data_IF_141420673847
#
_entry.id   IF_141420673847
#
_cell.length_a   1.000
_cell.length_b   1.000
_cell.length_c   1.000
_cell.angle_alpha   90.00
_cell.angle_beta   90.00
_cell.angle_gamma   90.00
#
_symmetry.space_group_name_H-M   'P 1'
#
loop_
_entity.id
_entity.type
_entity.pdbx_description
1 polymer ?
#
# COMPACT_ATOMS: atom_id res chain seq x y z
N UNK A 1 95.17 -35.24 -18.33
CA UNK A 1 94.83 -36.36 -19.03
C UNK A 1 93.14 -36.31 -19.04
N UNK A 2 92.16 -36.28 -19.98
CA UNK A 2 91.21 -36.09 -19.98
C UNK A 2 90.48 -38.13 -19.77
N UNK A 3 89.12 -38.32 -19.33
CA UNK A 3 88.13 -37.33 -20.12
C UNK A 3 87.14 -37.16 -18.96
N UNK A 4 85.60 -36.80 -19.91
CA UNK A 4 84.33 -37.10 -20.14
C UNK A 4 83.53 -37.19 -18.03
N UNK A 5 82.44 -36.95 -18.18
CA UNK A 5 81.00 -36.87 -18.55
C UNK A 5 80.13 -36.09 -17.76
N UNK A 6 78.89 -35.06 -18.05
CA UNK A 6 77.86 -35.19 -18.19
C UNK A 6 76.54 -35.40 -16.69
N UNK A 7 75.42 -34.96 -17.12
CA UNK A 7 74.47 -34.96 -16.33
C UNK A 7 73.81 -34.84 -15.11
N UNK A 8 72.88 -33.42 -14.90
CA UNK A 8 71.34 -33.57 -14.92
C UNK A 8 70.56 -33.58 -13.55
N UNK A 9 70.21 -33.15 -12.57
CA UNK A 9 69.57 -33.27 -11.28
C UNK A 9 68.82 -31.54 -11.15
N UNK A 10 67.73 -30.88 -11.95
CA UNK A 10 65.93 -31.56 -11.27
C UNK A 10 65.65 -30.83 -10.04
N UNK A 11 64.81 -29.74 -10.10
CA UNK A 11 64.52 -29.27 -9.38
C UNK A 11 63.43 -29.92 -8.31
N UNK A 12 63.68 -29.37 -7.06
CA UNK A 12 62.91 -29.60 -5.68
C UNK A 12 63.25 -28.67 -4.86
N UNK A 13 62.72 -27.76 -4.52
CA UNK A 13 62.69 -26.95 -3.25
C UNK A 13 61.28 -25.64 -3.28
N UNK A 14 60.49 -26.57 -3.43
CA UNK A 14 58.98 -25.43 -3.22
C UNK A 14 57.53 -27.14 -3.04
N UNK A 15 58.09 -27.62 -1.85
CA UNK A 15 56.68 -28.35 -1.25
C UNK A 15 56.88 -28.18 0.38
N UNK A 16 57.70 -27.68 1.08
CA UNK A 16 57.10 -27.90 2.86
C UNK A 16 56.50 -26.48 3.15
N UNK A 17 56.01 -25.92 2.49
CA UNK A 17 54.84 -24.67 2.50
C UNK A 17 53.57 -24.40 2.32
N UNK A 18 53.24 -25.53 2.33
CA UNK A 18 51.31 -25.76 1.47
C UNK A 18 50.76 -26.64 2.69
N UNK A 19 51.20 -27.29 3.53
CA UNK A 19 50.50 -28.53 4.14
C UNK A 19 50.24 -28.22 6.09
N UNK A 20 50.62 -26.60 5.87
CA UNK A 20 50.06 -25.90 7.40
C UNK A 20 49.02 -24.69 7.65
N UNK A 21 47.91 -24.85 6.45
CA UNK A 21 46.95 -23.72 6.15
C UNK A 21 45.59 -23.94 5.58
N UNK A 22 45.05 -26.03 5.96
CA UNK A 22 44.21 -26.88 5.73
C UNK A 22 42.94 -26.74 6.70
N UNK A 23 43.42 -26.70 8.40
CA UNK A 23 42.55 -27.29 8.97
C UNK A 23 41.87 -26.32 9.88
N UNK A 24 41.04 -25.26 9.18
CA UNK A 24 39.86 -24.65 9.79
C UNK A 24 38.48 -24.59 8.98
N UNK A 25 38.15 -26.10 8.58
CA UNK A 25 37.14 -26.44 8.31
C UNK A 25 36.29 -27.42 9.57
N UNK A 26 35.58 -26.26 10.16
CA UNK A 26 35.09 -26.82 11.37
C UNK A 26 33.96 -27.91 10.90
N UNK A 27 34.01 -29.11 10.76
CA UNK A 27 32.75 -30.10 11.11
C UNK A 27 31.21 -29.22 11.20
N UNK A 28 30.17 -28.48 10.63
CA UNK A 28 29.38 -27.87 10.49
C UNK A 28 28.34 -29.17 11.52
N UNK A 29 28.60 -29.13 12.61
CA UNK A 29 27.82 -30.26 13.59
C UNK A 29 25.94 -30.13 13.49
N UNK A 30 25.60 -28.43 13.60
CA UNK A 30 24.88 -28.15 13.71
C UNK A 30 24.49 -27.03 12.86
N UNK A 31 22.97 -26.91 12.02
CA UNK A 31 22.62 -25.70 11.16
C UNK A 31 21.74 -24.69 11.54
N UNK A 32 21.96 -23.61 11.63
CA UNK A 32 20.97 -22.60 12.46
C UNK A 32 20.19 -21.60 10.81
N UNK A 33 18.87 -21.77 10.59
CA UNK A 33 18.12 -21.70 9.56
C UNK A 33 17.27 -20.22 9.91
N UNK A 34 17.44 -19.06 9.98
CA UNK A 34 16.67 -18.04 9.83
C UNK A 34 15.59 -17.98 9.24
N UNK A 35 14.49 -18.12 9.62
CA UNK A 35 12.85 -18.73 9.00
C UNK A 35 12.40 -16.87 8.68
N UNK A 36 12.60 -16.03 9.37
CA UNK A 36 12.16 -14.58 9.41
C UNK A 36 12.40 -14.19 8.61
N UNK A 37 11.57 -13.19 7.22
CA UNK A 37 11.63 -12.45 6.50
C UNK A 37 12.25 -11.51 6.71
N UNK A 38 13.18 -10.53 6.03
CA UNK A 38 13.94 -9.57 6.04
C UNK A 38 13.45 -8.42 6.07
N UNK A 39 12.01 -8.28 5.80
CA UNK A 39 10.99 -7.27 5.74
C UNK A 39 9.58 -7.63 5.75
N UNK A 40 9.29 -7.40 6.96
CA UNK A 40 7.72 -7.56 7.85
C UNK A 40 7.38 -6.56 7.49
N UNK A 41 5.15 -6.45 7.37
CA UNK A 41 4.22 -5.02 7.67
C UNK A 41 4.59 -4.64 8.58
N UNK A 42 4.77 -3.22 9.20
CA UNK A 42 4.25 -2.12 9.96
C UNK A 42 3.00 -2.96 11.28
N UNK A 43 3.36 -3.72 11.81
CA UNK A 43 2.47 -4.07 13.12
C UNK A 43 2.00 -2.94 13.91
N UNK A 44 0.06 -2.73 14.70
CA UNK A 44 0.01 -1.78 15.47
C UNK A 44 0.44 -2.49 16.68
N UNK A 45 0.82 -3.65 17.49
CA UNK A 45 1.38 -3.65 18.39
C UNK A 45 2.53 -3.76 18.60
N UNK A 46 3.48 -3.70 17.46
CA UNK A 46 4.87 -3.34 17.63
C UNK A 46 5.65 -4.92 17.78
N UNK A 47 4.76 -5.45 17.81
CA UNK A 47 5.63 -7.05 18.47
C UNK A 47 5.64 -7.98 16.86
N UNK A 48 7.12 -8.61 16.71
CA UNK A 48 6.98 -9.02 15.84
C UNK A 48 8.04 -10.62 16.28
N UNK A 49 7.09 -11.54 15.80
CA UNK A 49 7.95 -12.78 16.34
C UNK A 49 8.71 -13.53 14.90
N UNK A 50 10.16 -12.97 15.76
CA UNK A 50 11.43 -13.79 15.07
C UNK A 50 11.30 -15.58 15.19
N UNK A 51 11.58 -15.93 14.40
CA UNK A 51 11.61 -17.57 13.87
C UNK A 51 13.18 -18.27 13.24
N UNK A 52 13.35 -18.81 13.66
CA UNK A 52 14.14 -20.02 13.35
C UNK A 52 14.33 -21.67 13.60
N UNK A 53 15.13 -22.25 13.09
CA UNK A 53 15.44 -23.40 13.10
C UNK A 53 16.55 -23.89 13.29
N UNK A 54 16.88 -25.51 14.37
CA UNK A 54 17.91 -25.28 14.93
C UNK A 54 18.34 -26.98 14.27
N UNK A 55 18.86 -27.28 13.29
CA UNK A 55 18.90 -28.87 12.88
C UNK A 55 20.69 -29.46 13.15
N UNK A 56 20.28 -30.44 13.62
CA UNK A 56 21.91 -31.11 14.02
C UNK A 56 21.99 -31.63 12.94
N UNK A 57 23.23 -31.63 12.08
CA UNK A 57 23.62 -32.23 10.92
C UNK A 57 24.30 -33.35 10.96
N UNK A 58 24.45 -33.69 12.09
CA UNK A 58 25.22 -35.04 12.59
C UNK A 58 24.14 -35.47 13.61
N UNK A 59 24.31 -37.19 13.80
CA UNK A 59 23.55 -37.81 14.91
C UNK A 59 24.32 -37.57 16.07
N UNK A 60 25.21 -37.08 15.89
CA UNK A 60 26.22 -37.07 17.58
C UNK A 60 25.90 -36.13 18.69
N UNK A 61 25.13 -35.15 18.14
CA UNK A 61 24.41 -33.86 18.71
C UNK A 61 22.87 -34.93 19.56
N UNK A 62 23.00 -34.49 20.96
CA UNK A 62 22.09 -34.75 22.10
C UNK A 62 20.26 -33.57 21.59
N UNK A 63 19.49 -33.62 20.99
CA UNK A 63 18.59 -33.31 20.32
C UNK A 63 18.15 -32.12 21.40
N UNK A 64 17.69 -32.73 22.84
CA UNK A 64 17.05 -32.38 23.73
C UNK A 64 18.08 -31.74 24.39
N UNK A 65 19.32 -31.27 24.18
CA UNK A 65 20.21 -30.28 24.91
C UNK A 65 20.25 -29.13 24.45
N UNK A 66 19.49 -28.88 23.06
CA UNK A 66 19.52 -27.71 22.26
C UNK A 66 18.73 -26.37 22.89
N UNK A 67 19.68 -25.40 23.01
CA UNK A 67 19.02 -24.12 23.72
C UNK A 67 18.74 -23.11 22.84
N UNK A 68 18.25 -22.40 22.29
CA UNK A 68 18.97 -21.78 21.35
C UNK A 68 18.30 -20.29 21.98
N UNK A 69 19.33 -18.92 21.88
CA UNK A 69 18.74 -17.86 22.20
C UNK A 69 18.92 -16.84 21.18
N UNK A 70 18.40 -15.77 21.00
CA UNK A 70 18.25 -14.46 20.36
C UNK A 70 19.01 -13.57 20.80
N UNK A 71 20.19 -13.16 20.11
CA UNK A 71 20.83 -11.64 20.64
C UNK A 71 20.22 -10.43 19.92
N UNK A 72 19.26 -9.28 20.47
CA UNK A 72 18.91 -8.00 20.08
C UNK A 72 18.98 -7.33 20.73
N UNK A 73 19.56 -6.28 20.03
CA UNK A 73 20.25 -5.00 20.66
C UNK A 73 21.59 -5.02 21.99
N UNK A 74 22.35 -6.18 21.32
CA UNK A 74 23.22 -6.53 22.81
C UNK A 74 22.43 -7.36 24.25
N UNK A 75 21.30 -7.87 23.92
CA UNK A 75 20.38 -7.97 25.29
C UNK A 75 20.19 -9.37 24.68
N UNK A 76 20.45 -10.44 25.41
CA UNK A 76 20.26 -12.36 25.36
C UNK A 76 18.97 -12.72 25.97
N UNK A 77 18.48 -13.23 25.23
CA UNK A 77 16.77 -13.75 25.35
C UNK A 77 16.76 -15.00 24.74
N UNK A 78 16.31 -16.14 25.55
CA UNK A 78 15.63 -17.43 25.28
C UNK A 78 14.44 -17.41 24.21
N UNK A 79 14.86 -18.59 23.34
CA UNK A 79 13.52 -18.79 22.32
C UNK A 79 12.88 -19.50 23.03
N UNK A 80 11.35 -19.88 22.69
CA UNK A 80 10.47 -20.87 23.10
C UNK A 80 10.38 -21.96 21.49
N UNK A 81 10.42 -23.42 21.89
CA UNK A 81 9.97 -24.04 20.79
C UNK A 81 8.79 -24.31 20.63
N UNK A 82 7.89 -24.23 19.44
CA UNK A 82 6.83 -24.40 18.96
C UNK A 82 6.14 -25.46 19.18
N UNK A 83 5.11 -26.05 19.51
CA UNK A 83 4.50 -27.13 19.71
C UNK A 83 4.04 -27.86 18.60
N UNK A 84 4.14 -27.17 17.34
CA UNK A 84 3.18 -27.58 16.03
C UNK A 84 4.37 -27.85 14.90
N UNK A 85 5.74 -27.30 15.05
CA UNK A 85 6.66 -27.12 13.82
C UNK A 85 7.80 -27.35 15.26
N UNK A 86 8.38 -28.04 13.99
CA UNK A 86 9.79 -27.97 14.43
C UNK A 86 10.77 -26.44 14.08
N UNK A 87 10.71 -25.55 14.98
CA UNK A 87 10.20 -23.92 14.93
C UNK A 87 10.64 -23.77 16.32
N UNK A 88 11.73 -22.45 16.59
CA UNK A 88 11.88 -21.90 17.55
C UNK A 88 11.26 -20.03 17.27
N UNK A 89 10.43 -19.50 18.35
CA UNK A 89 10.16 -18.37 18.18
C UNK A 89 10.32 -17.55 19.54
N UNK A 90 10.90 -16.06 19.17
CA UNK A 90 10.22 -14.99 20.16
C UNK A 90 9.97 -14.05 19.55
N UNK A 91 9.44 -13.44 20.45
CA UNK A 91 8.05 -11.85 20.00
C UNK A 91 9.35 -11.20 20.73
N UNK A 92 9.60 -10.24 19.71
CA UNK A 92 10.54 -9.07 20.14
C UNK A 92 9.45 -7.30 20.01
N UNK A 93 9.15 -6.61 20.70
CA UNK A 93 8.62 -5.38 21.11
C UNK A 93 9.53 -4.51 20.52
N UNK A 94 9.22 -4.08 19.32
CA UNK A 94 9.96 -2.85 18.41
C UNK A 94 9.88 -1.93 19.23
N UNK A 95 10.74 -1.17 19.80
CA UNK A 95 11.00 0.37 20.70
C UNK A 95 10.30 1.26 19.25
N UNK A 96 9.17 1.92 20.54
CA UNK A 96 8.40 3.25 19.48
C UNK A 96 9.66 4.08 18.29
N UNK A 97 9.37 4.25 17.02
CA UNK A 97 10.02 5.14 16.26
C UNK A 97 11.22 4.96 15.37
N UNK A 98 11.02 3.29 15.93
CA UNK A 98 12.50 2.87 15.62
C UNK A 98 11.67 1.75 14.36
N UNK A 99 12.61 1.96 12.97
CA UNK A 99 11.65 0.48 11.66
C UNK A 99 13.05 -0.88 11.29
N UNK A 100 13.60 -0.96 12.09
CA UNK A 100 14.90 -2.09 11.71
C UNK A 100 15.10 -2.66 13.31
N UNK A 101 15.61 -3.89 13.06
CA UNK A 101 16.72 -4.34 14.21
C UNK A 101 17.53 -4.98 13.72
N UNK A 102 18.28 -5.46 14.75
CA UNK A 102 19.32 -6.66 14.41
C UNK A 102 19.79 -7.43 15.21
N UNK A 103 19.95 -8.75 14.32
CA UNK A 103 20.04 -9.82 15.71
C UNK A 103 20.93 -10.95 14.81
N UNK A 104 21.42 -11.84 15.78
CA UNK A 104 21.78 -13.23 15.60
C UNK A 104 21.52 -14.31 16.69
N UNK A 105 21.08 -15.49 16.14
CA UNK A 105 21.60 -16.41 16.87
C UNK A 105 22.45 -17.50 17.63
N UNK A 106 22.04 -17.19 18.80
CA UNK A 106 22.99 -18.48 19.70
C UNK A 106 22.79 -19.86 20.09
N UNK A 107 23.31 -20.64 19.68
CA UNK A 107 22.72 -22.28 20.46
C UNK A 107 23.43 -22.80 21.16
N UNK A 108 23.55 -23.46 22.39
CA UNK A 108 24.45 -24.16 22.83
C UNK A 108 23.31 -25.34 22.88
N UNK A 109 24.62 -27.06 22.93
CA UNK A 109 24.50 -28.14 22.72
C UNK A 109 25.38 -28.96 23.37
N UNK A 110 24.84 -30.35 23.52
CA UNK A 110 26.03 -31.10 24.03
C UNK A 110 25.79 -32.49 22.83
N UNK A 111 26.61 -33.21 22.96
CA UNK A 111 27.45 -34.44 22.03
C UNK A 111 26.31 -35.20 23.12
N UNK A 112 26.09 -36.42 22.47
CA UNK A 112 25.22 -37.75 23.06
C UNK A 112 25.99 -38.46 24.06
N UNK A 113 27.40 -38.47 23.72
CA UNK A 113 28.39 -39.13 24.49
C UNK A 113 28.85 -38.19 25.37
N UNK A 114 28.53 -36.83 25.49
CA UNK A 114 28.83 -35.92 26.45
C UNK A 114 29.23 -36.29 27.93
N UNK A 115 30.16 -36.21 28.84
CA UNK A 115 29.52 -36.96 30.31
C UNK A 115 28.99 -36.24 31.16
N UNK A 116 28.56 -36.20 32.00
CA UNK A 116 27.84 -35.64 32.88
C UNK A 116 28.32 -34.45 33.51
N UNK A 117 27.81 -33.62 33.29
CA UNK A 117 29.11 -32.22 33.81
C UNK A 117 29.66 -31.35 32.39
N UNK A 118 29.38 -31.61 31.40
CA UNK A 118 30.28 -31.57 30.41
C UNK A 118 29.76 -30.17 30.01
N UNK A 119 30.64 -29.17 29.50
CA UNK A 119 30.14 -27.72 28.86
C UNK A 119 29.39 -27.55 27.34
N UNK A 120 28.64 -27.08 27.64
CA UNK A 120 28.12 -26.67 26.53
C UNK A 120 29.11 -26.54 25.37
N UNK A 121 28.74 -27.11 23.79
CA UNK A 121 29.22 -26.56 22.62
C UNK A 121 28.39 -25.56 22.53
N UNK A 122 29.00 -23.77 21.87
CA UNK A 122 28.29 -22.91 21.60
C UNK A 122 28.33 -22.57 19.89
N UNK A 123 27.64 -21.81 19.02
CA UNK A 123 27.18 -22.01 18.15
C UNK A 123 26.83 -20.72 17.57
N UNK A 124 26.70 -19.98 16.57
CA UNK A 124 26.60 -18.22 16.18
C UNK A 124 26.33 -18.12 15.02
N UNK A 125 24.81 -17.70 14.79
CA UNK A 125 24.59 -17.37 13.36
C UNK A 125 25.65 -16.12 12.85
N UNK A 126 25.33 -16.15 11.15
CA UNK A 126 25.47 -14.29 10.73
C UNK A 126 24.61 -13.46 11.45
N UNK A 127 24.85 -11.91 11.47
CA UNK A 127 24.32 -10.99 11.67
C UNK A 127 22.77 -10.69 10.71
N UNK A 128 21.94 -10.71 11.23
CA UNK A 128 20.68 -11.01 10.39
C UNK A 128 20.13 -9.18 10.80
N UNK A 129 18.96 -8.97 9.32
CA UNK A 129 18.38 -7.52 9.74
C UNK A 129 16.76 -7.64 9.53
N UNK A 130 16.26 -7.27 10.91
CA UNK A 130 14.40 -7.01 10.28
C UNK A 130 14.50 -5.45 10.46
N UNK A 131 13.66 -5.40 9.05
CA UNK A 131 13.59 -4.04 8.15
C UNK A 131 11.73 -4.33 8.77
N UNK A 132 11.11 -3.59 9.25
CA UNK A 132 9.61 -2.69 9.01
C UNK A 132 9.60 -2.79 7.96
N UNK A 133 8.48 -2.96 7.27
CA UNK A 133 7.89 -2.27 6.21
C UNK A 133 7.53 -1.21 6.16
N UNK A 134 7.78 -0.14 5.16
CA UNK A 134 7.44 0.98 5.45
C UNK A 134 5.68 1.21 5.04
N UNK A 135 5.21 2.49 4.65
CA UNK A 135 4.04 2.39 4.56
C UNK A 135 3.93 2.12 2.98
N UNK A 136 2.60 0.87 3.05
CA UNK A 136 2.05 0.74 1.10
C UNK A 136 1.02 0.53 1.59
N UNK A 137 0.13 0.44 0.19
CA UNK A 137 -0.78 0.18 -0.10
C UNK A 137 -1.10 -0.84 -0.82
N UNK A 138 -2.01 -2.22 -0.69
CA UNK A 138 -2.43 -2.85 -1.42
C UNK A 138 -3.79 -3.13 -2.03
N UNK A 139 -4.55 -2.37 -2.15
CA UNK A 139 -4.97 -1.82 -3.10
C UNK A 139 -6.57 -0.84 -2.67
N UNK A 140 -7.78 -0.46 -3.23
CA UNK A 140 -8.37 -0.11 -2.95
C UNK A 140 -9.75 -0.81 -2.89
N UNK A 141 -10.98 -0.74 -2.22
CA UNK A 141 -12.01 -1.55 -2.30
C UNK A 141 -12.85 -1.56 -3.48
N UNK A 142 -12.78 -0.98 -4.32
CA UNK A 142 -12.94 -0.76 -5.83
C UNK A 142 -12.31 0.01 -6.77
N UNK A 143 -11.92 -0.34 -7.95
CA UNK A 143 -11.47 0.31 -8.74
C UNK A 143 -12.50 1.48 -9.91
N UNK A 144 -13.85 1.30 -9.35
CA UNK A 144 -14.26 2.51 -9.95
C UNK A 144 -15.68 2.86 -9.08
N UNK A 145 -16.23 4.06 -9.16
CA UNK A 145 -17.49 4.71 -8.28
C UNK A 145 -17.65 5.82 -9.20
N UNK A 146 -18.84 6.30 -8.95
CA UNK A 146 -19.26 7.49 -9.05
C UNK A 146 -18.75 8.90 -8.54
N UNK A 147 -18.88 10.00 -8.56
CA UNK A 147 -18.24 11.28 -7.68
C UNK A 147 -19.61 10.92 -6.68
N UNK A 148 -18.70 11.37 -5.07
CA UNK A 148 -19.49 11.70 -3.76
C UNK A 148 -19.02 9.98 -3.40
N UNK A 149 -19.11 8.84 -3.72
CA UNK A 149 -19.30 7.86 -3.34
C UNK A 149 -17.98 7.49 -2.57
N UNK A 150 -17.49 6.89 -1.33
CA UNK A 150 -17.04 6.64 -0.11
C UNK A 150 -16.05 5.43 -0.62
N UNK A 151 -15.03 5.10 -0.68
CA UNK A 151 -14.52 4.17 -1.00
C UNK A 151 -13.28 3.86 0.08
N UNK A 152 -12.77 2.49 0.13
CA UNK A 152 -11.90 2.46 1.22
C UNK A 152 -10.49 1.72 0.67
N UNK A 153 -9.42 2.22 1.33
CA UNK A 153 -7.82 1.64 0.64
C UNK A 153 -7.33 0.83 1.65
N UNK A 154 -7.15 -0.22 1.56
CA UNK A 154 -5.90 -1.12 2.77
C UNK A 154 -5.10 -1.01 2.25
N UNK A 155 -3.98 -1.01 3.39
CA UNK A 155 -2.54 -1.03 3.61
C UNK A 155 -1.91 -1.19 4.93
N UNK A 156 -0.69 -0.48 5.05
CA UNK A 156 -0.14 -0.44 6.27
C UNK A 156 0.52 1.30 6.58
N UNK A 157 1.13 1.60 7.57
CA UNK A 157 1.07 2.76 7.97
C UNK A 157 0.86 4.33 7.48
N UNK A 158 -0.73 3.94 7.12
CA UNK A 158 -1.29 5.34 7.09
C UNK A 158 -1.44 6.41 8.07
N UNK A 159 -1.24 7.52 8.11
CA UNK A 159 -1.23 8.64 9.48
C UNK A 159 -2.38 9.27 9.24
N UNK A 160 -3.27 10.26 10.01
CA UNK A 160 -3.89 11.40 9.99
C UNK A 160 -3.80 12.19 8.82
N UNK A 161 -2.07 12.64 8.27
CA UNK A 161 -2.12 13.49 7.25
C UNK A 161 -2.00 13.32 5.51
N UNK A 162 -2.33 12.08 5.86
CA UNK A 162 -2.19 10.94 4.33
C UNK A 162 -3.71 11.80 3.16
N UNK A 163 -3.55 12.14 2.00
CA UNK A 163 -4.58 12.59 1.49
C UNK A 163 -4.37 11.85 0.13
N UNK A 164 -5.40 10.89 -0.35
CA UNK A 164 -5.92 10.93 -1.68
C UNK A 164 -5.93 11.43 -3.02
N UNK A 165 -5.06 11.46 -3.83
CA UNK A 165 -5.09 12.26 -5.29
C UNK A 165 -5.86 11.41 -6.29
N UNK A 166 -6.67 12.29 -7.13
CA UNK A 166 -7.06 11.40 -8.08
C UNK A 166 -6.53 12.07 -9.24
N UNK A 167 -4.76 12.10 -9.95
CA UNK A 167 -4.15 12.72 -10.78
C UNK A 167 -3.36 13.77 -9.97
N UNK A 168 -3.51 14.77 -9.81
CA UNK A 168 -2.83 16.01 -9.19
C UNK A 168 -4.19 16.69 -7.88
N UNK A 169 -5.41 16.23 -8.31
CA UNK A 169 -6.73 16.41 -7.50
C UNK A 169 -6.56 16.17 -6.14
N UNK A 170 -6.24 16.79 -5.04
CA UNK A 170 -6.45 16.28 -3.94
C UNK A 170 -8.16 15.54 -3.40
N UNK A 171 -8.59 14.75 -2.98
CA UNK A 171 -9.46 14.60 -2.49
C UNK A 171 -9.84 14.44 -0.86
N UNK A 172 -11.21 14.36 -0.16
CA UNK A 172 -11.63 14.33 1.25
C UNK A 172 -11.20 12.88 1.54
N UNK A 173 -10.03 12.77 2.19
CA UNK A 173 -10.08 11.35 2.89
C UNK A 173 -9.79 11.48 4.55
N UNK A 174 -10.23 10.16 5.35
CA UNK A 174 -10.90 9.83 6.57
C UNK A 174 -10.04 8.76 7.17
N UNK A 175 -8.71 9.43 7.20
CA UNK A 175 -8.19 8.58 8.46
C UNK A 175 -8.79 7.13 9.20
N UNK A 176 -8.86 6.17 9.07
CA UNK A 176 -9.65 4.92 9.96
C UNK A 176 -8.74 4.69 11.10
N UNK A 177 -7.58 4.27 10.50
CA UNK A 177 -6.64 3.40 11.19
C UNK A 177 -5.26 3.45 10.18
N UNK A 178 -4.22 3.12 11.40
CA UNK A 178 -2.64 2.67 10.41
C UNK A 178 -3.18 1.54 9.25
N UNK A 179 -3.84 1.07 8.79
CA UNK A 179 -4.29 -0.07 8.20
C UNK A 179 -5.40 0.05 7.28
N UNK A 180 -6.26 1.47 7.33
CA UNK A 180 -7.33 1.82 6.85
C UNK A 180 -7.59 3.30 6.18
N UNK A 181 -7.65 3.64 5.52
CA UNK A 181 -8.14 5.20 5.16
C UNK A 181 -8.97 4.88 3.72
N UNK A 182 -9.91 5.76 4.05
CA UNK A 182 -10.86 6.23 2.90
C UNK A 182 -10.98 7.41 2.58
N UNK A 183 -11.80 7.45 1.16
CA UNK A 183 -11.59 8.57 0.29
C UNK A 183 -13.18 9.14 -0.32
N UNK A 184 -13.61 10.05 -0.55
CA UNK A 184 -14.76 10.92 -1.37
C UNK A 184 -14.54 10.57 -2.56
N UNK A 185 -15.22 10.07 -3.87
CA UNK A 185 -14.98 10.28 -5.12
C UNK A 185 -14.53 11.83 -5.44
N UNK A 186 -13.80 12.71 -5.52
CA UNK A 186 -14.07 14.26 -5.91
C UNK A 186 -14.96 14.60 -7.32
N UNK A 187 -15.50 15.55 -7.49
CA UNK A 187 -15.83 16.40 -8.63
C UNK A 187 -14.91 16.29 -9.66
N UNK A 188 -14.47 15.42 -10.22
CA UNK A 188 -13.73 15.65 -11.63
C UNK A 188 -14.32 15.12 -12.77
N UNK A 189 -13.95 14.95 -13.91
CA UNK A 189 -14.26 14.81 -15.11
C UNK A 189 -14.76 13.29 -15.84
N UNK A 190 -16.08 12.76 -15.54
CA UNK A 190 -16.62 11.40 -15.66
C UNK A 190 -16.20 10.74 -16.79
N UNK A 191 -16.25 9.20 -17.07
CA UNK A 191 -16.15 8.54 -17.96
C UNK A 191 -14.94 7.92 -18.42
N UNK A 192 -13.20 8.94 -17.44
CA UNK A 192 -12.22 8.50 -17.71
C UNK A 192 -11.53 7.68 -16.40
N UNK A 193 -10.53 7.15 -16.88
CA UNK A 193 -9.61 6.80 -15.72
C UNK A 193 -8.80 7.77 -15.25
N UNK A 194 -8.75 7.59 -13.81
CA UNK A 194 -7.29 8.88 -13.08
C UNK A 194 -6.82 7.82 -12.44
N UNK A 195 -4.86 7.72 -11.98
CA UNK A 195 -3.82 7.84 -11.26
C UNK A 195 -4.38 7.93 -10.11
N UNK A 196 -4.28 7.06 -9.50
CA UNK A 196 -4.37 7.48 -7.36
C UNK A 196 -3.16 7.53 -7.19
N UNK A 197 -2.74 8.02 -6.18
CA UNK A 197 -1.76 8.57 -5.36
C UNK A 197 -2.13 8.67 -3.79
N UNK A 198 -2.07 8.25 -2.35
CA UNK A 198 -1.62 8.63 -1.38
C UNK A 198 -0.46 9.36 -1.52
N UNK A 199 -0.60 10.53 -0.83
CA UNK A 199 0.82 11.15 -0.05
C UNK A 199 0.23 12.02 0.81
N UNK A 200 1.60 12.32 2.17
CA UNK A 200 1.42 12.45 3.27
C UNK A 200 2.10 11.56 4.18
N UNK A 201 2.33 11.65 5.17
CA UNK A 201 3.51 11.01 5.80
C UNK A 201 4.66 10.39 5.46
N UNK A 202 5.13 11.67 4.67
CA UNK A 202 6.71 11.40 3.85
C UNK A 202 6.63 10.30 2.49
N UNK A 203 6.68 9.51 2.26
CA UNK A 203 6.86 8.88 0.79
C UNK A 203 5.36 8.55 0.29
N UNK A 204 5.12 9.17 -1.34
CA UNK A 204 4.34 9.02 -1.45
C UNK A 204 3.97 7.71 -1.98
N UNK A 205 2.75 6.97 -2.00
CA UNK A 205 2.46 5.75 -2.39
C UNK A 205 1.34 5.69 -4.00
N UNK A 206 1.90 4.55 -4.82
CA UNK A 206 0.85 4.60 -5.42
C UNK A 206 -0.33 3.74 -4.99
N UNK A 207 -1.21 4.09 -5.12
CA UNK A 207 -2.74 2.96 -4.81
C UNK A 207 -3.42 2.31 -5.94
N UNK A 208 -3.12 3.02 -7.58
CA UNK A 208 -3.54 1.96 -8.23
C UNK A 208 -4.13 3.41 -9.25
N UNK A 209 -5.25 2.41 -10.25
CA UNK A 209 -5.91 3.06 -11.53
C UNK A 209 -7.63 3.59 -10.91
N UNK A 210 -8.30 4.61 -11.16
CA UNK A 210 -9.53 4.67 -10.91
C UNK A 210 -10.51 4.97 -11.44
N UNK A 211 -11.42 4.74 -12.25
CA UNK A 211 -12.46 5.10 -12.75
C UNK A 211 -13.56 5.61 -12.08
N UNK A 212 -13.97 7.25 -12.72
CA UNK A 212 -15.02 7.91 -12.31
C UNK A 212 -16.16 8.02 -13.18
N UNK A 213 -17.08 7.34 -12.35
CA UNK A 213 -18.77 6.96 -13.88
C UNK A 213 -18.94 7.83 -14.18
N UNK A 214 -19.44 8.04 -14.89
CA UNK A 214 -20.60 8.90 -15.71
C UNK A 214 -22.11 8.27 -14.72
N UNK A 215 -23.25 9.36 -14.30
CA UNK A 215 -24.23 8.73 -13.82
C UNK A 215 -25.20 9.79 -14.70
N UNK A 216 -26.79 9.18 -15.13
CA UNK A 216 -27.37 9.71 -16.15
C UNK A 216 -27.84 10.95 -15.14
N UNK A 217 -27.96 12.16 -16.26
CA UNK A 217 -28.69 13.02 -15.61
C UNK A 217 -30.17 13.44 -15.89
N UNK A 218 -31.26 13.46 -15.22
CA UNK A 218 -32.44 13.95 -16.12
C UNK A 218 -32.96 15.10 -15.66
N UNK A 219 -33.27 15.63 -16.77
CA UNK A 219 -34.24 17.24 -16.99
C UNK A 219 -35.96 17.08 -16.77
N UNK A 220 -36.48 17.62 -16.29
CA UNK A 220 -38.08 17.71 -16.42
C UNK A 220 -38.28 19.47 -16.78
N UNK A 221 -39.47 19.63 -17.33
CA UNK A 221 -39.53 19.29 -18.73
C UNK A 221 -38.41 18.88 -19.55
N UNK A 222 -38.67 18.25 -20.21
CA UNK A 222 -37.59 17.87 -21.79
C UNK A 222 -37.30 19.19 -23.14
N UNK A 223 -38.40 19.88 -22.97
CA UNK A 223 -38.81 20.64 -23.59
C UNK A 223 -39.57 21.70 -23.10
N UNK A 224 -39.11 23.04 -23.30
CA UNK A 224 -39.89 24.42 -22.67
C UNK A 224 -40.64 25.36 -24.25
N UNK A 225 -41.50 25.57 -23.64
CA UNK A 225 -42.30 26.48 -24.59
C UNK A 225 -43.04 27.58 -23.89
N UNK A 226 -42.33 28.72 -23.64
CA UNK A 226 -42.66 29.91 -23.26
C UNK A 226 -43.18 31.36 -23.88
N UNK A 227 -44.06 32.09 -23.41
CA UNK A 227 -44.12 33.42 -23.89
C UNK A 227 -43.39 34.20 -23.23
N UNK A 228 -42.90 35.38 -24.13
CA UNK A 228 -42.59 37.13 -23.20
C UNK A 228 -42.85 37.30 -22.13
N UNK A 229 -41.62 36.76 -21.19
CA UNK A 229 -42.03 37.06 -19.63
C UNK A 229 -42.63 36.09 -18.79
N UNK A 230 -42.99 35.04 -19.34
CA UNK A 230 -43.31 33.71 -18.60
C UNK A 230 -42.24 32.63 -17.89
N UNK A 231 -42.62 32.39 -16.94
CA UNK A 231 -41.60 31.44 -15.99
C UNK A 231 -42.15 30.00 -16.09
N UNK A 232 -41.18 29.00 -16.44
CA UNK A 232 -41.50 27.93 -16.51
C UNK A 232 -40.27 26.79 -15.26
N UNK A 233 -41.03 26.25 -14.33
CA UNK A 233 -40.42 25.35 -13.42
C UNK A 233 -39.56 24.41 -14.45
N UNK A 234 -38.49 24.56 -14.23
CA UNK A 234 -37.67 23.05 -14.77
C UNK A 234 -36.54 22.55 -13.17
N UNK A 235 -36.82 21.28 -13.28
CA UNK A 235 -36.16 20.50 -12.38
C UNK A 235 -35.36 19.38 -12.92
N UNK A 236 -34.06 19.64 -12.47
CA UNK A 236 -32.36 18.77 -12.52
C UNK A 236 -32.60 17.69 -11.74
N UNK A 237 -32.60 16.45 -11.86
CA UNK A 237 -32.53 15.31 -11.12
C UNK A 237 -31.13 14.36 -11.25
N UNK A 238 -30.63 14.08 -10.01
CA UNK A 238 -29.32 13.28 -9.84
C UNK A 238 -29.38 12.34 -9.61
N UNK A 239 -28.47 11.06 -9.53
CA UNK A 239 -29.00 9.53 -9.54
C UNK A 239 -28.47 9.37 -7.61
N UNK A 240 -28.12 10.93 -7.33
CA UNK A 240 -26.87 10.02 -6.35
C UNK A 240 -26.74 11.61 -5.14
N UNK A 241 -27.12 11.71 -3.84
CA UNK A 241 -26.19 12.88 -3.10
C UNK A 241 -25.61 13.90 -3.52
N UNK A 242 -25.60 15.11 -4.17
CA UNK A 242 -24.66 15.86 -4.59
C UNK A 242 -23.67 15.72 -3.47
N UNK A 243 -22.19 16.32 -3.98
CA UNK A 243 -21.16 15.99 -2.99
C UNK A 243 -21.19 17.24 -1.91
N UNK A 244 -20.28 17.38 -0.65
CA UNK A 244 -20.07 18.65 0.04
C UNK A 244 -19.50 20.07 -1.16
N UNK A 245 -20.01 20.79 -0.61
CA UNK A 245 -20.23 22.13 -1.87
C UNK A 245 -21.14 21.66 -3.02
N UNK A 246 -21.75 21.61 -2.58
CA UNK A 246 -23.12 21.23 -4.07
C UNK A 246 -22.25 20.80 -5.02
N UNK A 247 -23.36 20.39 -6.50
CA UNK A 247 -22.90 19.98 -7.99
C UNK A 247 -23.18 21.41 -9.06
N UNK A 248 -22.36 21.79 -9.42
CA UNK A 248 -22.52 22.57 -10.48
C UNK A 248 -23.21 22.02 -11.60
N UNK A 249 -24.46 22.78 -12.33
CA UNK A 249 -24.28 21.98 -14.02
C UNK A 249 -24.02 23.42 -14.77
N UNK A 250 -23.17 23.43 -15.34
CA UNK A 250 -23.19 24.44 -16.45
C UNK A 250 -23.92 24.09 -17.41
N UNK A 251 -24.95 25.34 -17.73
CA UNK A 251 -26.02 25.78 -18.57
C UNK A 251 -25.89 26.29 -19.60
N UNK A 252 -25.33 26.17 -20.48
CA UNK A 252 -25.21 26.84 -22.13
C UNK A 252 -26.27 27.26 -23.19
N UNK A 253 -26.40 27.98 -23.87
CA UNK A 253 -27.58 28.10 -24.69
C UNK A 253 -27.54 28.68 -26.13
N UNK A 254 -27.80 28.68 -27.33
CA UNK A 254 -27.31 29.07 -28.39
C UNK A 254 -28.49 30.59 -28.49
N UNK A 255 -29.62 30.40 -27.75
CA UNK A 255 -30.57 31.78 -28.07
C UNK A 255 -30.43 32.69 -26.01
N UNK A 256 -28.90 33.39 -26.38
CA UNK A 256 -29.17 34.03 -24.96
C UNK A 256 -30.23 35.16 -24.78
N UNK A 257 -30.67 35.47 -26.01
CA UNK A 257 -31.68 37.05 -25.75
C UNK A 257 -32.89 36.26 -25.29
N UNK A 258 -33.41 35.15 -25.51
CA UNK A 258 -34.81 34.27 -25.16
C UNK A 258 -34.37 33.67 -24.08
N UNK A 259 -33.38 33.76 -23.27
CA UNK A 259 -33.96 32.98 -21.87
C UNK A 259 -32.96 33.83 -20.92
N UNK A 260 -33.54 33.71 -19.56
CA UNK A 260 -33.25 34.44 -18.55
C UNK A 260 -33.54 33.11 -17.41
N UNK A 261 -32.61 32.71 -17.23
CA UNK A 261 -32.14 31.61 -15.72
C UNK A 261 -31.28 31.98 -15.28
N UNK A 262 -31.28 31.27 -13.11
CA UNK A 262 -30.30 31.54 -12.99
C UNK A 262 -29.17 30.55 -12.65
N UNK A 263 -27.95 30.65 -12.12
CA UNK A 263 -26.75 29.83 -12.12
C UNK A 263 -27.61 28.28 -11.56
N UNK A 264 -27.40 26.84 -11.85
CA UNK A 264 -27.90 25.98 -11.24
C UNK A 264 -26.87 25.30 -10.26
N UNK A 265 -27.21 24.89 -9.39
CA UNK A 265 -26.27 24.11 -8.18
C UNK A 265 -27.12 23.19 -7.52
N UNK A 266 -27.16 21.88 -7.58
CA UNK A 266 -27.56 20.72 -6.92
C UNK A 266 -27.09 21.15 -5.31
N UNK A 267 -27.76 21.65 -4.55
CA UNK A 267 -26.86 21.41 -3.00
C UNK A 267 -26.49 20.54 -2.54
N UNK A 268 -25.59 20.73 -1.68
CA UNK A 268 -24.90 19.19 -0.93
C UNK A 268 -25.86 18.39 0.03
N UNK A 269 -26.09 16.98 -0.37
CA UNK A 269 -26.62 15.67 0.13
C UNK A 269 -28.02 16.09 -0.74
N UNK A 270 -28.15 16.97 -1.38
CA UNK A 270 -30.00 16.83 -2.31
C UNK A 270 -29.49 16.06 -3.68
N UNK A 271 -30.34 15.62 -4.24
CA UNK A 271 -30.38 14.41 -5.86
C UNK A 271 -31.11 15.73 -6.42
N UNK A 272 -31.81 16.62 -6.22
CA UNK A 272 -32.55 17.58 -7.13
C UNK A 272 -32.42 18.93 -6.55
N UNK A 273 -32.64 20.06 -7.84
CA UNK A 273 -32.83 21.18 -7.65
C UNK A 273 -33.88 21.64 -8.79
N UNK A 274 -34.72 22.57 -8.44
CA UNK A 274 -36.05 23.21 -9.66
C UNK A 274 -35.09 25.10 -9.65
N UNK A 275 -35.28 25.13 -10.64
CA UNK A 275 -35.22 26.63 -10.86
C UNK A 275 -36.63 27.03 -12.05
N UNK A 276 -36.49 28.31 -11.85
CA UNK A 276 -37.37 29.31 -12.80
C UNK A 276 -37.17 29.85 -14.05
N UNK A 277 -36.67 29.18 -15.24
CA UNK A 277 -36.58 29.62 -16.59
C UNK A 277 -37.57 30.79 -17.33
N UNK A 278 -37.30 31.97 -17.72
CA UNK A 278 -37.77 32.97 -17.55
C UNK A 278 -37.37 33.35 -19.31
N UNK A 279 -39.26 33.10 -20.58
CA UNK A 279 -38.87 33.62 -21.47
C UNK A 279 -38.33 35.27 -21.78
N UNK A 280 -37.42 35.55 -22.53
CA UNK A 280 -36.60 37.10 -22.89
C UNK A 280 -37.51 37.05 -24.08
N UNK A 281 -37.01 37.43 -25.33
CA UNK A 281 -37.17 37.92 -26.56
C UNK A 281 -37.98 36.85 -27.64
N UNK A 282 -38.29 36.25 -28.43
CA UNK A 282 -39.08 35.38 -29.29
C UNK A 282 -38.10 34.95 -29.90
N UNK A 283 -37.89 33.50 -29.78
CA UNK A 283 -36.55 32.85 -30.44
C UNK A 283 -36.66 31.63 -30.41
N UNK A 284 -36.38 30.08 -30.90
CA UNK A 284 -35.99 29.01 -31.00
C UNK A 284 -34.85 28.64 -30.90
N UNK A 285 -34.44 27.61 -30.21
CA UNK A 285 -32.98 26.85 -29.63
C UNK A 285 -33.22 26.16 -28.97
N UNK A 286 -31.69 25.86 -28.22
CA UNK A 286 -31.41 24.68 -27.30
C UNK A 286 -30.94 25.44 -25.94
N UNK A 287 -31.14 24.28 -24.85
CA UNK A 287 -29.92 24.92 -23.67
C UNK A 287 -29.16 23.45 -23.84
N UNK A 288 -28.28 23.52 -23.27
CA UNK A 288 -26.68 22.43 -23.27
C UNK A 288 -26.60 22.44 -21.66
N UNK A 289 -26.49 21.20 -21.38
CA UNK A 289 -26.12 21.17 -19.82
C UNK A 289 -24.91 19.79 -19.24
N UNK A 290 -23.85 20.57 -18.86
CA UNK A 290 -23.01 20.00 -18.68
C UNK A 290 -22.80 19.81 -17.03
N UNK A 291 -22.28 18.64 -16.93
CA UNK A 291 -21.89 18.56 -15.15
C UNK A 291 -21.37 17.28 -15.17
N UNK A 292 -20.70 17.19 -13.85
CA UNK A 292 -19.72 15.85 -13.60
C UNK A 292 -20.65 14.97 -13.56
N UNK A 293 -21.73 15.16 -14.34
CA UNK A 293 -22.66 13.59 -14.19
C UNK A 293 -22.87 13.26 -15.38
N UNK A 294 -22.91 14.05 -16.38
CA UNK A 294 -22.89 13.87 -18.02
C UNK A 294 -23.55 15.17 -18.58
N UNK A 295 -24.02 15.03 -19.82
CA UNK A 295 -24.28 15.84 -21.02
C UNK A 295 -25.81 15.86 -21.44
N UNK A 296 -26.49 16.74 -21.08
CA UNK A 296 -28.44 16.88 -22.07
C UNK A 296 -28.20 17.84 -22.69
N UNK A 297 -29.69 17.95 -23.34
CA UNK A 297 -30.52 19.53 -24.10
C UNK A 297 -31.58 18.92 -23.93
N UNK A 298 -31.65 20.37 -23.98
CA UNK A 298 -33.74 21.03 -23.95
C UNK A 298 -33.75 21.40 -24.85
N UNK A 299 -34.62 21.61 -26.06
CA UNK A 299 -35.49 22.40 -27.07
C UNK A 299 -36.21 23.33 -26.37
N UNK A 300 -35.49 24.66 -26.57
CA UNK A 300 -36.33 25.71 -26.19
C UNK A 300 -37.37 26.65 -27.28
N UNK A 301 -38.38 27.16 -26.91
CA UNK A 301 -39.12 28.12 -28.06
C UNK A 301 -39.80 28.91 -27.18
N UNK A 302 -39.37 30.22 -27.52
CA UNK A 302 -40.05 31.55 -27.09
C UNK A 302 -40.79 32.12 -27.76
N UNK A 303 -41.94 32.24 -27.95
CA UNK A 303 -43.17 32.89 -28.64
C UNK A 303 -43.75 34.76 -27.77
N UNK A 304 -43.99 35.55 -28.68
CA UNK A 304 -44.50 36.59 -28.20
C UNK A 304 -46.19 36.77 -26.78
#
# INVERSE_FOLDING_TARGET
MQPFSSRFRRNTALVSAIIALGFLAGCQSLTITNMTPDNVPANPSQIYTITANFKPASYTIDESSIKPRIVIDGQIYPMTKSAQADIWEFDYQLPAGRTNASYYFIVAYLGKDAPAGALASEMHSELQHLNIAGRYVLRPEASRAPIGARVSVLGAGFTPNDVVYFDNSPTRTVFESPSSISFFVPAVETGRSYTLRLAGGGTALAVGSFRVDAINFTVSPTALNLRAGEQQAMTFTIPQPAPAGGMLIDVQTDVPESIVMPEVIVPAGQTSVTIAVQGGKPGTGSLFFKSSAGESSVPVTVTK
#
